data_IF_014600539293
#
_entry.id   IF_014600539293
#
_cell.length_a   1.000
_cell.length_b   1.000
_cell.length_c   1.000
_cell.angle_alpha   90.00
_cell.angle_beta   90.00
_cell.angle_gamma   90.00
#
_symmetry.space_group_name_H-M   'P 1'
#
loop_
_entity.id
_entity.type
_entity.pdbx_description
1 polymer ?
#
# COMPACT_ATOMS: atom_id res chain seq x y z
N UNK A 1 6.59 -5.16 -30.26
CA UNK A 1 6.59 -3.87 -30.33
C UNK A 1 7.26 -2.84 -30.82
N UNK A 2 7.90 -2.06 -29.94
CA UNK A 2 9.48 -1.21 -30.26
C UNK A 2 10.29 -1.60 -31.53
N UNK A 3 10.42 -2.53 -31.93
CA UNK A 3 11.33 -2.90 -32.97
C UNK A 3 10.55 -3.00 -34.02
N UNK A 4 8.87 -3.47 -34.16
CA UNK A 4 8.00 -2.64 -35.45
C UNK A 4 7.57 -1.60 -35.55
N UNK A 5 7.54 -0.54 -34.58
CA UNK A 5 7.27 1.22 -34.39
C UNK A 5 8.39 2.09 -33.39
N UNK A 6 9.94 2.28 -33.88
CA UNK A 6 10.50 2.53 -33.31
C UNK A 6 10.00 4.23 -32.91
N UNK A 7 9.49 4.31 -34.09
CA UNK A 7 8.80 5.72 -34.05
C UNK A 7 8.09 6.12 -32.55
N UNK A 8 7.87 5.50 -32.20
CA UNK A 8 6.88 5.64 -30.30
C UNK A 8 7.98 5.53 -29.78
N UNK A 9 9.09 4.94 -29.88
CA UNK A 9 10.15 5.00 -28.34
C UNK A 9 11.29 6.61 -28.56
N UNK A 10 11.84 6.90 -30.42
CA UNK A 10 12.10 8.04 -30.86
C UNK A 10 11.46 9.26 -30.80
N UNK A 11 10.02 9.44 -31.11
CA UNK A 11 9.51 10.66 -31.56
C UNK A 11 8.53 10.79 -30.40
N UNK A 12 8.13 10.05 -29.44
CA UNK A 12 7.54 10.12 -28.13
C UNK A 12 8.31 11.21 -27.25
N UNK A 13 6.83 12.14 -26.57
CA UNK A 13 7.66 12.78 -25.47
C UNK A 13 8.05 12.05 -24.48
N UNK A 14 8.81 12.51 -23.31
CA UNK A 14 8.73 11.76 -22.20
C UNK A 14 7.71 12.01 -21.42
N UNK A 15 7.70 10.80 -20.31
CA UNK A 15 6.18 10.86 -19.02
C UNK A 15 6.81 11.87 -18.59
N UNK A 16 5.36 12.45 -18.31
CA UNK A 16 5.96 13.47 -16.83
C UNK A 16 5.88 13.15 -15.67
N UNK A 17 6.87 13.50 -15.04
CA UNK A 17 7.01 12.68 -13.51
C UNK A 17 6.39 13.40 -12.72
N UNK A 18 5.84 13.24 -11.72
CA UNK A 18 4.95 13.40 -11.07
C UNK A 18 5.94 13.74 -9.63
N UNK A 19 6.57 14.68 -8.80
CA UNK A 19 7.23 15.17 -7.90
C UNK A 19 6.88 16.13 -7.37
N UNK A 20 6.86 16.02 -5.41
CA UNK A 20 6.27 16.60 -4.56
C UNK A 20 7.37 17.11 -4.23
N UNK A 21 7.48 18.78 -4.42
CA UNK A 21 8.74 19.49 -4.04
C UNK A 21 8.28 20.01 -3.07
N UNK A 22 7.55 20.04 -1.93
CA UNK A 22 7.11 20.60 -0.61
C UNK A 22 7.04 19.31 0.44
N UNK A 23 7.56 18.19 -0.39
CA UNK A 23 8.15 17.11 0.71
C UNK A 23 8.89 17.52 1.63
N UNK A 24 9.01 17.83 3.02
CA UNK A 24 10.00 18.59 3.97
C UNK A 24 11.37 17.61 4.19
N UNK A 25 10.91 15.98 3.97
CA UNK A 25 11.95 14.96 4.24
C UNK A 25 13.02 14.47 2.80
N UNK A 26 11.92 14.98 1.89
CA UNK A 26 12.76 15.31 0.33
C UNK A 26 13.80 16.21 0.21
N UNK A 27 13.01 17.57 0.59
CA UNK A 27 13.57 18.81 0.82
C UNK A 27 15.14 19.01 1.80
N UNK A 28 14.60 18.38 2.63
CA UNK A 28 15.85 18.46 3.53
C UNK A 28 16.78 17.57 3.16
N UNK A 29 16.86 16.45 2.48
CA UNK A 29 17.93 15.42 1.66
C UNK A 29 18.54 16.46 0.63
N UNK A 30 17.66 16.91 -0.35
CA UNK A 30 18.45 18.36 -1.39
C UNK A 30 19.34 19.18 -0.79
N UNK A 31 18.96 19.78 0.34
CA UNK A 31 19.67 21.25 0.87
C UNK A 31 20.91 20.81 1.37
N UNK A 32 20.79 19.41 2.01
CA UNK A 32 22.45 18.61 2.29
C UNK A 32 22.82 18.42 1.49
N UNK A 33 22.46 18.04 0.46
CA UNK A 33 23.35 17.54 -1.15
C UNK A 33 23.72 18.91 -1.26
N UNK A 34 22.83 19.98 -1.58
CA UNK A 34 23.59 20.77 -2.35
C UNK A 34 24.44 22.02 -1.35
N UNK A 35 24.09 21.92 -0.16
CA UNK A 35 25.21 22.36 0.57
C UNK A 35 26.50 21.72 0.36
N UNK A 36 26.53 20.69 0.35
CA UNK A 36 27.63 19.75 0.06
C UNK A 36 28.48 19.79 -1.11
N UNK A 37 27.70 20.52 -2.54
CA UNK A 37 28.43 20.79 -3.16
C UNK A 37 28.84 22.62 -3.65
N UNK A 38 28.05 23.37 -2.77
CA UNK A 38 28.05 24.51 -2.41
C UNK A 38 27.62 24.82 -1.72
N UNK A 39 28.39 25.81 -1.01
CA UNK A 39 27.31 26.69 0.13
C UNK A 39 26.49 27.67 -0.12
N UNK A 40 25.16 27.47 0.85
CA UNK A 40 23.99 27.81 0.83
C UNK A 40 24.43 29.24 1.13
N UNK A 41 23.01 29.86 0.36
CA UNK A 41 22.75 31.75 1.41
C UNK A 41 20.97 31.30 1.30
N UNK A 42 20.58 32.48 2.34
CA UNK A 42 19.70 32.58 2.47
C UNK A 42 18.82 32.86 0.81
N UNK A 43 19.35 33.52 -0.20
CA UNK A 43 19.26 33.54 -1.55
C UNK A 43 18.61 32.56 -2.35
N UNK A 44 18.56 31.16 -1.83
CA UNK A 44 18.59 29.96 -2.46
C UNK A 44 17.37 29.88 -1.99
N UNK A 45 16.14 30.51 -1.02
CA UNK A 45 14.80 30.54 -0.94
C UNK A 45 14.35 30.06 -1.75
N UNK A 46 14.82 30.68 -3.29
CA UNK A 46 14.03 30.50 -4.34
C UNK A 46 13.96 28.73 -4.88
N UNK A 47 14.73 28.30 -4.58
CA UNK A 47 14.79 26.67 -5.14
C UNK A 47 14.48 25.75 -3.87
N UNK A 48 14.51 26.27 -2.59
CA UNK A 48 14.48 25.81 -1.71
C UNK A 48 13.54 26.00 -0.27
N UNK A 49 12.05 26.76 -1.06
CA UNK A 49 10.90 27.07 0.24
C UNK A 49 11.16 27.32 1.85
N UNK A 50 11.44 25.71 2.05
CA UNK A 50 11.45 25.82 3.45
C UNK A 50 12.90 25.75 4.20
N UNK A 51 13.92 26.45 3.42
CA UNK A 51 14.89 27.07 3.28
C UNK A 51 15.46 27.68 5.21
N UNK A 52 14.56 28.55 5.15
CA UNK A 52 14.88 29.42 6.00
C UNK A 52 14.51 28.47 7.64
N UNK A 53 13.71 27.97 7.30
CA UNK A 53 13.47 27.00 8.71
C UNK A 53 14.18 25.37 8.51
N UNK A 54 14.83 25.02 7.92
CA UNK A 54 15.89 23.86 7.53
C UNK A 54 16.79 24.20 8.33
N UNK A 55 17.55 25.64 8.06
CA UNK A 55 18.99 25.79 8.66
C UNK A 55 18.97 25.95 9.51
N UNK A 56 18.37 26.33 11.00
CA UNK A 56 18.34 26.47 11.96
C UNK A 56 18.37 24.86 12.55
N UNK A 57 17.41 23.73 12.07
CA UNK A 57 17.24 22.63 12.55
C UNK A 57 18.92 22.03 11.82
N UNK A 58 19.32 22.14 11.18
CA UNK A 58 20.51 21.27 10.37
C UNK A 58 21.83 21.99 11.44
N UNK A 59 22.14 23.08 11.39
CA UNK A 59 22.80 23.90 12.13
C UNK A 59 22.95 23.36 13.73
N UNK A 60 21.52 22.91 14.04
CA UNK A 60 21.63 22.55 15.53
C UNK A 60 22.00 20.57 15.45
N UNK A 61 21.86 20.05 14.51
CA UNK A 61 22.17 18.57 14.09
C UNK A 61 23.62 18.80 14.19
N UNK A 62 24.51 19.72 14.37
CA UNK A 62 25.89 20.19 13.36
C UNK A 62 26.30 19.36 12.34
N UNK A 63 24.87 19.45 11.04
CA UNK A 63 24.96 18.96 9.95
C UNK A 63 25.69 19.97 8.77
N UNK A 64 25.40 21.05 9.46
CA UNK A 64 25.68 22.32 8.39
C UNK A 64 26.58 23.24 9.35
N UNK A 65 27.85 23.91 9.11
CA UNK A 65 28.27 24.85 9.24
C UNK A 65 28.25 26.18 8.69
N UNK A 66 28.03 27.95 9.45
CA UNK A 66 27.74 28.86 9.41
C UNK A 66 29.20 29.71 9.10
N UNK A 67 29.38 30.47 8.07
CA UNK A 67 30.65 31.03 8.11
C UNK A 67 30.05 32.15 7.17
N UNK A 68 30.16 33.57 7.56
CA UNK A 68 30.09 35.08 6.54
C UNK A 68 28.43 34.52 5.40
N UNK A 69 27.55 34.03 6.55
CA UNK A 69 26.03 34.12 6.09
C UNK A 69 26.16 33.21 4.77
N UNK A 70 27.02 31.84 4.89
CA UNK A 70 27.35 30.77 3.96
C UNK A 70 27.07 29.82 4.55
N UNK A 71 26.27 28.76 4.43
CA UNK A 71 25.78 27.43 5.04
C UNK A 71 26.38 26.50 4.09
N UNK A 72 27.59 25.66 5.32
CA UNK A 72 28.12 24.33 4.25
C UNK A 72 28.18 23.03 5.15
N UNK A 73 28.06 22.17 4.18
CA UNK A 73 27.78 20.71 4.81
C UNK A 73 29.47 20.19 6.30
N UNK A 74 28.49 20.06 6.65
CA UNK A 74 29.75 19.49 7.78
C UNK A 74 29.43 17.82 8.19
N UNK A 75 28.63 17.52 7.94
CA UNK A 75 28.72 15.82 7.94
C UNK A 75 30.09 15.17 7.43
N UNK A 76 30.32 14.13 8.41
CA UNK A 76 31.20 13.11 7.67
C UNK A 76 31.09 12.42 6.39
N UNK A 77 29.95 12.47 6.21
CA UNK A 77 29.45 11.41 4.71
C UNK A 77 28.80 12.17 3.51
N UNK A 78 29.40 12.03 2.22
CA UNK A 78 28.50 12.69 1.14
C UNK A 78 27.13 12.73 1.41
N UNK A 79 26.01 13.62 1.32
CA UNK A 79 25.32 13.66 1.82
C UNK A 79 24.02 13.32 -0.01
N UNK A 80 24.36 12.95 -0.74
CA UNK A 80 23.74 12.21 -1.84
C UNK A 80 24.17 11.45 -2.14
N UNK A 81 24.81 10.25 -1.55
CA UNK A 81 24.98 8.98 -1.26
C UNK A 81 24.20 8.59 -0.91
N UNK A 82 23.43 9.09 -0.06
CA UNK A 82 22.43 8.51 1.32
C UNK A 82 20.83 8.78 1.03
N UNK A 83 21.12 9.24 -0.22
CA UNK A 83 19.79 10.27 -0.66
C UNK A 83 19.43 9.47 -2.10
N UNK A 84 17.99 9.10 -1.74
CA UNK A 84 16.86 8.33 -3.12
C UNK A 84 15.55 9.29 -2.78
N UNK A 85 15.71 9.83 -4.27
CA UNK A 85 13.80 10.43 -4.36
C UNK A 85 13.01 9.66 -4.52
N UNK A 86 13.31 8.13 -4.20
CA UNK A 86 12.57 7.52 -4.39
C UNK A 86 12.12 6.06 -2.81
N UNK A 87 13.38 6.54 -2.43
CA UNK A 87 13.23 5.68 -0.87
C UNK A 87 13.67 6.88 0.02
N UNK A 88 12.95 7.25 0.85
CA UNK A 88 12.93 8.10 2.31
C UNK A 88 12.94 6.92 3.14
N UNK A 89 12.75 6.23 3.71
CA UNK A 89 13.09 4.88 4.42
C UNK A 89 14.35 4.85 5.08
N UNK A 90 14.96 5.64 6.01
CA UNK A 90 16.24 5.58 6.62
C UNK A 90 16.48 4.05 6.78
N UNK A 91 15.23 3.58 7.58
CA UNK A 91 15.31 1.84 7.87
C UNK A 91 16.12 0.95 6.59
N UNK A 92 17.68 0.38 6.44
CA UNK A 92 17.65 -0.23 5.70
C UNK A 92 17.97 -1.42 6.43
N UNK A 93 17.50 -2.95 5.65
CA UNK A 93 16.95 -3.92 5.74
C UNK A 93 18.51 -4.63 4.88
N UNK A 94 19.73 -5.58 6.09
CA UNK A 94 20.25 -6.52 4.83
C UNK A 94 20.09 -8.26 4.88
N UNK A 95 19.89 -8.30 3.78
CA UNK A 95 20.40 -9.74 3.29
C UNK A 95 21.56 -10.67 3.58
N UNK A 96 21.86 -11.39 4.24
CA UNK A 96 23.05 -12.30 4.76
C UNK A 96 22.87 -13.04 4.39
N UNK A 97 23.49 -14.18 3.41
CA UNK A 97 24.06 -15.62 3.39
C UNK A 97 24.17 -16.28 5.36
N UNK A 98 23.58 -17.27 5.54
CA UNK A 98 23.92 -17.47 7.05
C UNK A 98 24.83 -18.51 7.42
N UNK A 99 25.33 -19.10 6.65
CA UNK A 99 26.84 -19.66 6.11
C UNK A 99 28.12 -18.68 6.48
N UNK A 100 27.64 -17.88 4.86
CA UNK A 100 29.22 -17.15 4.38
C UNK A 100 28.81 -16.00 5.41
N UNK A 101 27.96 -15.38 5.45
CA UNK A 101 28.02 -13.76 6.14
C UNK A 101 28.06 -12.87 4.90
N UNK A 102 27.68 -13.67 3.61
CA UNK A 102 28.22 -12.62 2.64
C UNK A 102 26.92 -11.99 2.39
N UNK A 103 26.82 -10.87 2.01
CA UNK A 103 25.34 -9.76 1.83
C UNK A 103 25.21 -10.17 0.19
N UNK A 104 23.93 -10.58 0.22
CA UNK A 104 23.18 -10.48 -1.00
C UNK A 104 22.46 -9.64 -1.46
N UNK A 105 21.66 -8.49 -0.78
CA UNK A 105 21.24 -7.44 -0.98
C UNK A 105 20.97 -6.67 0.52
N UNK A 106 20.44 -5.20 0.01
CA UNK A 106 19.91 -4.67 0.82
C UNK A 106 18.72 -4.15 0.37
N UNK A 107 17.78 -3.39 1.52
CA UNK A 107 16.31 -3.13 0.80
C UNK A 107 15.69 -2.22 1.85
N UNK A 108 14.53 -1.33 2.09
CA UNK A 108 13.83 -0.79 3.19
C UNK A 108 13.08 -1.51 4.08
N UNK A 109 12.72 -0.68 4.91
CA UNK A 109 11.81 -1.54 6.06
C UNK A 109 10.73 -2.21 5.03
N UNK A 110 9.61 -1.62 4.56
CA UNK A 110 8.69 -1.86 3.76
C UNK A 110 8.66 -3.23 2.90
N UNK A 111 9.45 -3.40 1.64
CA UNK A 111 10.08 -4.35 1.43
C UNK A 111 10.62 -5.83 2.25
N UNK A 112 11.65 -5.00 3.21
CA UNK A 112 12.08 -6.02 3.70
C UNK A 112 11.10 -6.84 4.71
N UNK A 113 9.86 -6.76 4.96
CA UNK A 113 8.63 -6.64 5.55
C UNK A 113 8.10 -8.23 4.47
N UNK A 114 7.68 -7.44 3.77
CA UNK A 114 7.24 -8.80 2.78
C UNK A 114 8.18 -9.21 1.83
N UNK A 115 9.47 -9.34 1.37
CA UNK A 115 10.54 -10.05 0.94
C UNK A 115 11.33 -10.82 1.93
N UNK A 116 11.69 -10.91 3.09
CA UNK A 116 12.26 -10.69 4.03
C UNK A 116 11.82 -11.74 4.98
N UNK A 117 10.47 -11.43 5.42
CA UNK A 117 10.01 -12.16 6.88
C UNK A 117 10.70 -13.61 6.83
N UNK A 118 10.22 -13.91 8.24
CA UNK A 118 10.45 -15.87 8.56
C UNK A 118 9.92 -16.71 7.28
N UNK A 119 10.69 -17.60 6.85
CA UNK A 119 10.10 -18.29 5.76
C UNK A 119 9.97 -17.91 3.89
N UNK A 120 10.28 -16.54 4.21
CA UNK A 120 10.11 -16.17 2.46
C UNK A 120 11.01 -16.64 2.04
N UNK A 121 10.70 -16.98 0.13
CA UNK A 121 11.49 -17.02 -0.35
C UNK A 121 12.12 -15.74 -1.49
N UNK A 122 12.86 -15.52 -1.09
CA UNK A 122 13.47 -14.32 -2.19
C UNK A 122 14.02 -15.10 -3.20
N UNK A 123 13.99 -14.17 -4.17
CA UNK A 123 15.02 -14.31 -5.79
C UNK A 123 15.70 -12.95 -5.91
N UNK A 124 17.05 -13.29 -5.75
CA UNK A 124 18.32 -12.38 -6.50
C UNK A 124 19.26 -13.57 -7.48
N UNK A 125 19.43 -12.83 -8.15
CA UNK A 125 20.22 -12.68 -9.83
C UNK A 125 20.05 -14.42 -9.88
N UNK A 126 18.67 -14.68 -10.61
CA UNK A 126 18.20 -16.53 -10.49
C UNK A 126 18.43 -17.01 -9.90
N UNK A 127 18.83 -16.70 -8.43
CA UNK A 127 18.95 -17.81 -7.11
C UNK A 127 18.00 -17.39 -6.17
N UNK A 128 17.09 -18.69 -5.63
CA UNK A 128 16.02 -18.62 -4.79
C UNK A 128 16.99 -18.88 -2.93
N UNK A 129 16.58 -18.06 -2.53
CA UNK A 129 17.38 -17.46 -1.11
C UNK A 129 15.62 -17.96 -0.22
N UNK A 130 15.92 -18.91 0.86
CA UNK A 130 14.44 -19.43 2.27
C UNK A 130 15.47 -18.20 2.98
N UNK A 131 14.63 -17.43 3.76
CA UNK A 131 14.84 -16.97 4.72
C UNK A 131 14.23 -17.31 5.86
N UNK A 132 15.68 -17.80 6.98
CA UNK A 132 15.41 -18.56 7.88
C UNK A 132 14.90 -17.56 9.57
N UNK A 133 15.59 -16.25 8.89
CA UNK A 133 15.06 -15.52 10.12
C UNK A 133 15.08 -13.89 9.58
N UNK A 134 14.58 -13.30 10.81
CA UNK A 134 14.43 -11.73 10.37
C UNK A 134 14.99 -11.20 11.68
N UNK A 135 15.63 -10.44 11.35
CA UNK A 135 16.13 -9.89 13.22
C UNK A 135 15.93 -8.40 12.82
N UNK A 136 14.86 -7.83 13.35
CA UNK A 136 14.29 -6.40 13.81
C UNK A 136 15.41 -5.56 14.31
N UNK A 137 16.18 -6.05 15.63
CA UNK A 137 16.76 -5.01 16.37
C UNK A 137 18.24 -4.84 15.48
N UNK A 138 18.85 -5.66 14.21
CA UNK A 138 20.04 -5.75 14.08
C UNK A 138 19.50 -5.39 12.37
N UNK A 139 18.40 -5.33 12.18
CA UNK A 139 17.72 -4.81 10.67
C UNK A 139 18.11 -5.92 9.81
N UNK A 140 18.77 -7.36 10.18
CA UNK A 140 19.70 -8.34 9.57
C UNK A 140 18.56 -9.35 8.68
N UNK A 141 18.32 -10.23 7.63
CA UNK A 141 17.91 -11.34 7.81
C UNK A 141 18.67 -12.20 7.16
N UNK A 142 19.02 -13.42 7.41
CA UNK A 142 19.54 -14.46 7.13
C UNK A 142 18.91 -15.75 6.04
N UNK A 143 19.64 -16.10 5.11
CA UNK A 143 18.95 -17.01 4.34
C UNK A 143 19.97 -18.00 4.03
N UNK A 144 19.38 -19.27 3.57
CA UNK A 144 20.37 -20.39 3.10
C UNK A 144 19.78 -20.29 1.35
N UNK A 145 20.15 -21.14 0.61
CA UNK A 145 19.81 -21.21 -1.17
C UNK A 145 18.44 -22.66 -0.61
N UNK A 146 17.45 -22.09 -1.91
CA UNK A 146 16.77 -22.88 -1.60
C UNK A 146 16.07 -23.35 -2.72
N UNK A 147 15.91 -24.95 -3.27
CA UNK A 147 15.83 -25.76 -4.35
C UNK A 147 13.87 -26.17 -4.42
N UNK A 148 13.32 -25.28 -3.57
CA UNK A 148 12.13 -25.93 -3.60
C UNK A 148 11.01 -25.54 -4.95
N UNK A 149 9.93 -25.41 -5.25
CA UNK A 149 9.46 -25.58 -6.19
C UNK A 149 8.21 -24.37 -6.36
N UNK A 150 8.36 -23.44 -5.15
CA UNK A 150 7.54 -22.33 -4.61
C UNK A 150 8.02 -20.94 -4.67
N UNK A 151 7.28 -19.71 -4.84
CA UNK A 151 7.66 -18.53 -3.72
C UNK A 151 7.05 -18.23 -3.05
N UNK A 152 7.00 -17.64 -1.98
CA UNK A 152 6.01 -16.62 -1.49
C UNK A 152 5.55 -15.36 -1.41
N UNK A 153 4.42 -15.03 -1.51
CA UNK A 153 3.84 -13.80 -1.22
C UNK A 153 3.59 -13.12 0.18
N UNK A 154 3.90 -12.03 0.78
CA UNK A 154 3.75 -11.88 2.30
C UNK A 154 1.77 -11.33 1.57
N UNK A 155 1.20 -11.27 2.55
CA UNK A 155 -0.47 -11.22 2.95
C UNK A 155 -0.25 -10.14 4.32
N UNK A 156 -1.20 -9.42 4.00
CA UNK A 156 -1.68 -8.42 4.85
C UNK A 156 -2.93 -7.50 4.73
N UNK A 157 -3.05 -6.65 5.73
CA UNK A 157 -3.97 -5.31 5.76
C UNK A 157 -2.91 -4.30 6.07
N UNK A 158 -3.77 -3.16 5.44
CA UNK A 158 -3.56 -1.57 5.57
C UNK A 158 -4.60 -0.83 6.89
N UNK A 159 -4.33 0.07 7.50
CA UNK A 159 -4.76 0.88 8.22
C UNK A 159 -4.78 2.26 7.88
N UNK A 160 -5.53 3.01 7.57
CA UNK A 160 -5.23 4.63 7.19
C UNK A 160 -6.28 5.71 8.42
N UNK A 161 -5.64 5.83 9.08
CA UNK A 161 -6.39 7.31 10.09
C UNK A 161 -5.97 9.04 9.76
N UNK A 162 -7.05 9.71 9.47
CA UNK A 162 -6.80 10.70 8.81
C UNK A 162 -6.52 11.59 10.21
N UNK A 163 -5.36 12.07 10.11
CA UNK A 163 -4.60 13.14 11.18
C UNK A 163 -4.94 14.42 10.79
N UNK A 164 -5.23 14.95 9.61
CA UNK A 164 -5.15 16.53 9.23
C UNK A 164 -6.31 16.44 7.99
N UNK A 165 -7.25 17.04 7.72
CA UNK A 165 -7.53 17.63 6.31
C UNK A 165 -7.41 18.61 5.51
N UNK A 166 -6.48 18.96 4.41
CA UNK A 166 -6.03 20.07 3.97
C UNK A 166 -6.94 20.46 2.72
N UNK A 167 -7.72 20.03 1.91
CA UNK A 167 -8.29 20.12 1.02
C UNK A 167 -9.84 18.99 0.96
N UNK A 168 -10.91 19.98 0.39
CA UNK A 168 -12.16 19.12 0.05
C UNK A 168 -12.70 19.77 -1.34
N UNK A 169 -13.30 18.81 -2.00
CA UNK A 169 -14.21 19.27 -2.88
C UNK A 169 -15.39 18.42 -3.51
N UNK A 170 -16.49 18.81 -3.94
CA UNK A 170 -17.78 17.70 -4.45
C UNK A 170 -17.15 17.09 -5.62
N UNK A 171 -17.65 15.82 -5.55
CA UNK A 171 -17.36 14.94 -6.27
C UNK A 171 -18.49 14.22 -7.07
N UNK A 172 -19.24 14.58 -7.95
CA UNK A 172 -20.22 14.38 -8.78
C UNK A 172 -21.62 13.90 -7.35
N UNK A 173 -21.17 12.53 -6.55
CA UNK A 173 -22.10 11.88 -5.76
C UNK A 173 -21.73 11.78 -4.50
N UNK A 174 -20.26 12.16 -4.32
CA UNK A 174 -19.74 11.82 -3.43
C UNK A 174 -19.60 13.27 -2.75
N UNK A 175 -18.45 13.42 -1.71
CA UNK A 175 -16.60 14.35 -1.32
C UNK A 175 -15.79 14.28 -1.22
N UNK A 176 -14.95 14.68 -2.42
CA UNK A 176 -13.21 14.09 -2.67
C UNK A 176 -12.34 14.96 -1.24
N UNK A 177 -11.47 14.30 -0.64
CA UNK A 177 -10.60 15.18 0.41
C UNK A 177 -9.31 14.45 0.17
N UNK A 178 -8.73 15.54 0.57
CA UNK A 178 -7.08 15.40 0.77
C UNK A 178 -6.39 15.93 1.53
N UNK A 179 -5.54 15.41 2.26
CA UNK A 179 -4.70 15.70 3.28
C UNK A 179 -3.51 14.74 3.92
N UNK A 180 -3.43 14.58 5.09
CA UNK A 180 -2.12 13.78 6.39
C UNK A 180 -2.84 12.73 6.61
N UNK A 181 -2.60 11.73 6.94
CA UNK A 181 -2.46 10.31 7.23
C UNK A 181 -1.92 9.48 7.74
N UNK A 182 -1.61 8.83 9.09
CA UNK A 182 -1.27 8.05 9.59
C UNK A 182 -1.66 6.36 9.12
N UNK A 183 -0.53 5.70 8.63
CA UNK A 183 -0.82 4.61 7.09
C UNK A 183 -0.25 3.46 8.70
N UNK A 184 -1.19 2.38 9.01
CA UNK A 184 -0.48 1.45 9.60
C UNK A 184 -0.44 -0.21 8.91
N UNK A 185 0.63 -0.49 8.19
CA UNK A 185 0.90 -1.65 7.26
C UNK A 185 1.10 -2.80 8.25
N UNK A 186 0.51 -3.96 8.29
CA UNK A 186 0.57 -5.53 8.62
C UNK A 186 1.11 -5.93 7.60
N UNK A 187 1.85 -7.14 7.77
CA UNK A 187 2.52 -8.40 7.26
C UNK A 187 2.50 -9.45 8.52
N UNK A 188 1.38 -10.37 7.85
CA UNK A 188 0.92 -11.67 9.62
C UNK A 188 1.12 -12.62 8.75
N UNK A 189 1.37 -12.88 7.63
CA UNK A 189 1.05 -13.77 6.56
C UNK A 189 1.72 -14.01 5.52
N UNK A 190 2.00 -15.47 4.98
CA UNK A 190 2.05 -15.34 3.42
C UNK A 190 1.88 -16.65 2.67
N UNK A 191 1.46 -16.38 1.53
CA UNK A 191 0.95 -17.66 0.47
C UNK A 191 2.18 -17.99 0.10
N UNK A 192 1.93 -19.68 -0.32
CA UNK A 192 3.25 -20.25 -1.15
C UNK A 192 2.75 -20.40 -2.56
N UNK A 193 3.15 -20.19 -3.39
CA UNK A 193 2.91 -19.95 -4.70
C UNK A 193 3.51 -20.89 -5.56
N UNK A 194 3.68 -21.59 -6.72
CA UNK A 194 4.29 -22.49 -7.38
C UNK A 194 4.97 -21.85 -8.44
N UNK A 195 5.63 -21.89 -8.90
CA UNK A 195 6.66 -21.26 -10.22
C UNK A 195 5.79 -21.30 -11.11
N UNK A 196 6.15 -22.33 -11.74
CA UNK A 196 5.53 -22.52 -13.02
C UNK A 196 3.91 -22.32 -13.99
N UNK A 197 2.71 -22.27 -12.50
CA UNK A 197 1.64 -22.48 -13.07
C UNK A 197 1.08 -21.67 -11.93
N UNK A 198 1.22 -20.54 -11.35
CA UNK A 198 1.38 -19.93 -9.88
C UNK A 198 -0.25 -20.63 -9.12
N UNK A 199 -0.02 -21.99 -8.94
CA UNK A 199 -0.88 -22.31 -8.25
C UNK A 199 -0.47 -21.94 -6.58
N UNK A 200 -1.96 -21.82 -5.90
CA UNK A 200 -1.48 -21.04 -4.37
C UNK A 200 -1.17 -22.65 -3.72
N UNK A 201 -0.31 -22.85 -2.91
CA UNK A 201 -0.26 -24.06 -2.56
C UNK A 201 -0.70 -24.15 -1.02
N UNK A 202 -1.24 -22.86 -0.18
CA UNK A 202 -1.39 -22.53 0.97
C UNK A 202 -0.92 -21.08 1.57
N UNK A 203 -1.49 -21.22 2.87
CA UNK A 203 -1.20 -20.01 3.78
C UNK A 203 -0.14 -19.96 4.67
N UNK A 204 0.32 -19.49 5.24
CA UNK A 204 1.48 -19.90 6.43
C UNK A 204 1.35 -18.36 7.22
N UNK A 205 1.25 -18.67 8.95
CA UNK A 205 1.56 -17.03 9.26
C UNK A 205 2.29 -17.01 9.91
N UNK A 206 2.94 -15.71 9.71
CA UNK A 206 4.15 -15.43 10.56
C UNK A 206 4.11 -15.39 12.23
N UNK A 207 5.13 -16.23 12.85
CA UNK A 207 4.84 -16.16 14.38
C UNK A 207 4.57 -14.74 15.10
N UNK A 208 4.90 -13.92 14.68
CA UNK A 208 4.53 -12.23 15.24
C UNK A 208 4.23 -11.63 13.86
N UNK A 209 3.52 -10.89 13.69
CA UNK A 209 3.02 -9.75 12.72
C UNK A 209 4.39 -9.07 12.56
N UNK A 210 4.44 -8.39 11.57
CA UNK A 210 5.34 -7.25 11.06
C UNK A 210 4.45 -5.69 10.76
N UNK A 211 4.89 -4.99 11.31
CA UNK A 211 4.36 -3.81 11.39
C UNK A 211 4.87 -2.31 10.89
N UNK A 212 4.85 -1.71 10.58
CA UNK A 212 5.06 -0.06 10.21
C UNK A 212 4.31 0.76 9.71
N UNK A 213 4.36 1.79 10.86
CA UNK A 213 3.32 2.80 11.08
C UNK A 213 4.71 4.13 10.37
N UNK A 214 3.69 5.29 9.54
CA UNK A 214 3.95 6.13 9.03
C UNK A 214 2.95 6.74 8.58
N UNK A 215 3.45 8.65 8.72
CA UNK A 215 2.87 9.54 8.34
C UNK A 215 3.22 9.81 6.48
N UNK A 216 1.89 9.73 5.72
CA UNK A 216 1.78 9.89 4.45
C UNK A 216 0.85 11.07 4.00
N UNK A 217 0.52 11.15 2.74
CA UNK A 217 -0.58 11.78 2.06
C UNK A 217 -1.43 10.59 1.60
N UNK A 218 -3.11 11.51 1.64
CA UNK A 218 -3.99 10.80 1.02
C UNK A 218 -4.92 11.61 0.56
N UNK A 219 -5.93 10.70 -0.41
CA UNK A 219 -7.09 11.10 -0.73
C UNK A 219 -8.04 10.57 -0.66
N UNK A 220 -9.22 10.48 -0.35
CA UNK A 220 -10.32 9.66 0.02
C UNK A 220 -11.77 10.71 -0.17
N UNK A 221 -12.76 9.59 -0.71
CA UNK A 221 -13.94 9.30 -1.02
C UNK A 221 -15.00 9.02 -0.14
N UNK A 222 -16.08 9.30 -0.32
CA UNK A 222 -17.04 8.29 0.11
C UNK A 222 -18.06 7.43 -0.69
N UNK A 223 -17.97 6.30 -0.38
CA UNK A 223 -18.70 5.78 -1.19
C UNK A 223 -20.24 5.54 -1.08
N UNK A 224 -20.85 6.05 -2.32
CA UNK A 224 -22.74 6.22 -1.93
C UNK A 224 -23.71 5.16 -1.40
N UNK A 225 -24.62 5.35 -0.72
CA UNK A 225 -24.76 4.58 0.44
C UNK A 225 -26.02 3.47 -0.33
N UNK A 226 -26.71 3.78 -1.61
CA UNK A 226 -27.02 2.88 -2.39
C UNK A 226 -26.14 1.89 -2.66
N UNK A 227 -24.76 2.02 -3.02
CA UNK A 227 -23.53 1.03 -3.25
C UNK A 227 -23.06 0.46 -1.83
N UNK A 228 -23.22 0.74 -0.82
CA UNK A 228 -23.23 0.55 0.43
C UNK A 228 -24.39 -0.42 1.08
N UNK A 229 -25.51 -0.43 0.95
CA UNK A 229 -26.18 -1.01 0.82
C UNK A 229 -26.67 -2.23 0.00
N UNK A 230 -26.10 -2.30 -1.24
CA UNK A 230 -25.99 -3.09 -2.07
C UNK A 230 -24.98 -4.47 -1.32
N UNK A 231 -23.80 -4.00 -1.27
CA UNK A 231 -22.47 -4.94 -1.04
C UNK A 231 -22.97 -5.23 -0.09
N UNK A 232 -23.39 -4.43 1.27
CA UNK A 232 -23.61 -5.11 2.10
C UNK A 232 -24.63 -6.46 2.23
N UNK A 233 -25.15 -6.04 1.19
CA UNK A 233 -26.17 -7.11 1.14
C UNK A 233 -25.36 -8.54 0.23
N UNK A 234 -24.91 -8.43 -0.06
CA UNK A 234 -24.19 -9.35 -1.27
C UNK A 234 -22.74 -10.06 -0.22
N UNK A 235 -22.23 -9.55 0.41
CA UNK A 235 -21.39 -9.96 0.68
C UNK A 235 -21.76 -11.02 1.50
N UNK A 236 -21.16 -12.15 1.90
CA UNK A 236 -21.10 -13.63 2.39
C UNK A 236 -19.90 -13.95 3.10
N UNK A 237 -20.02 -14.38 4.74
CA UNK A 237 -18.87 -14.45 5.66
C UNK A 237 -19.48 -15.90 5.78
N UNK A 238 -18.34 -17.02 5.56
CA UNK A 238 -18.50 -18.16 6.32
C UNK A 238 -17.76 -18.51 7.40
N UNK A 239 -18.53 -19.15 8.10
CA UNK A 239 -19.11 -18.81 9.67
C UNK A 239 -17.77 -19.25 10.41
N UNK A 240 -17.65 -21.10 9.64
CA UNK A 240 -16.53 -21.79 10.45
C UNK A 240 -14.65 -20.74 9.83
N UNK A 241 -14.80 -20.45 8.22
CA UNK A 241 -12.97 -20.19 8.54
C UNK A 241 -13.45 -18.93 8.32
N UNK A 242 -14.20 -18.29 8.63
CA UNK A 242 -14.24 -16.13 8.28
C UNK A 242 -13.64 -15.87 7.07
N UNK A 243 -14.24 -16.95 5.79
CA UNK A 243 -13.59 -16.47 4.37
C UNK A 243 -14.84 -15.02 4.19
N UNK A 244 -13.95 -14.69 3.74
CA UNK A 244 -15.15 -13.01 3.10
C UNK A 244 -15.31 -13.78 1.73
N UNK A 245 -16.76 -13.57 1.30
CA UNK A 245 -16.98 -13.51 -0.17
C UNK A 245 -17.82 -12.37 -1.10
N UNK A 246 -17.82 -11.98 -2.05
CA UNK A 246 -18.37 -10.97 -2.74
C UNK A 246 -18.13 -9.99 -1.99
N UNK A 247 -16.76 -9.52 -1.61
CA UNK A 247 -16.45 -7.88 -1.67
C UNK A 247 -16.41 -7.47 -2.53
N UNK A 248 -16.59 -6.63 -3.26
CA UNK A 248 -17.18 -6.00 -4.39
C UNK A 248 -16.09 -4.65 -4.39
N UNK A 249 -16.31 -4.21 -3.05
CA UNK A 249 -14.63 -2.90 -2.86
C UNK A 249 -13.52 -3.36 -3.42
N UNK A 250 -13.27 -4.96 -3.22
CA UNK A 250 -11.73 -5.04 -3.52
C UNK A 250 -11.71 -5.04 -4.81
N UNK A 251 -12.71 -5.32 -5.63
CA UNK A 251 -12.98 -5.40 -7.41
C UNK A 251 -12.60 -3.54 -7.79
N UNK A 252 -13.45 -3.06 -6.87
CA UNK A 252 -13.62 -1.22 -7.43
C UNK A 252 -12.34 -0.71 -6.82
N UNK A 253 -11.80 -0.88 -5.74
CA UNK A 253 -10.67 -0.72 -5.50
C UNK A 253 -9.19 -0.62 -6.41
N UNK A 254 -9.15 -2.31 -6.85
CA UNK A 254 -8.14 -2.67 -7.52
C UNK A 254 -8.79 -2.48 -8.80
N UNK A 255 -9.62 -1.58 -9.87
CA UNK A 255 -9.61 -0.78 -10.55
C UNK A 255 -9.34 0.53 -10.91
N UNK A 256 -9.99 0.73 -9.78
CA UNK A 256 -9.58 2.66 -9.10
C UNK A 256 -8.10 2.68 -9.36
N UNK A 257 -6.99 1.39 -8.25
CA UNK A 257 -5.52 1.58 -8.13
C UNK A 257 -5.04 2.17 -9.51
N UNK A 258 -5.33 0.65 -10.75
CA UNK A 258 -4.83 0.41 -12.04
C UNK A 258 -4.88 1.84 -12.62
N UNK A 259 -6.39 2.69 -12.69
CA UNK A 259 -6.21 3.81 -13.26
C UNK A 259 -6.06 5.08 -12.69
N UNK A 260 -5.84 4.82 -11.30
CA UNK A 260 -4.58 5.87 -10.70
C UNK A 260 -3.35 5.94 -11.23
N UNK A 261 -2.50 4.63 -11.31
CA UNK A 261 -1.36 4.09 -11.59
C UNK A 261 -1.47 5.20 -12.85
N UNK A 262 -2.10 4.53 -14.08
CA UNK A 262 -2.00 5.52 -15.28
C UNK A 262 -1.67 7.10 -15.37
N UNK A 263 -2.86 7.48 -14.60
CA UNK A 263 -2.41 8.86 -14.21
C UNK A 263 -1.25 9.59 -13.67
N UNK A 264 -1.30 8.76 -12.61
CA UNK A 264 0.33 9.17 -11.73
C UNK A 264 1.73 8.40 -12.15
N UNK A 265 1.64 7.61 -13.26
CA UNK A 265 2.46 6.90 -13.97
C UNK A 265 3.74 6.13 -12.97
N UNK A 266 2.76 5.58 -12.21
CA UNK A 266 3.22 4.53 -10.84
C UNK A 266 3.42 3.16 -10.94
N UNK A 267 4.39 2.78 -10.25
CA UNK A 267 4.34 0.80 -9.98
C UNK A 267 3.30 0.61 -8.91
N UNK A 268 3.08 -0.30 -9.10
CA UNK A 268 1.37 -1.02 -8.20
C UNK A 268 2.05 -0.59 -6.80
N UNK A 269 3.24 -0.63 -6.37
CA UNK A 269 3.72 -0.51 -5.06
C UNK A 269 4.23 0.95 -4.36
N UNK A 270 3.97 1.52 -5.63
CA UNK A 270 3.57 2.83 -5.21
C UNK A 270 2.70 3.74 -4.02
N UNK A 271 1.21 3.18 -4.86
CA UNK A 271 0.32 3.50 -4.49
C UNK A 271 -0.90 2.72 -3.47
N UNK A 272 -1.09 2.75 -2.20
CA UNK A 272 -2.12 1.71 -1.82
C UNK A 272 -3.99 2.83 -1.87
N UNK A 273 -4.45 1.66 -2.18
CA UNK A 273 -5.84 1.80 -2.33
C UNK A 273 -6.84 0.62 -1.51
N UNK A 274 -7.45 0.99 -0.48
CA UNK A 274 -8.21 0.66 0.41
C UNK A 274 -9.64 0.95 0.99
N UNK A 275 -10.43 0.11 1.66
CA UNK A 275 -11.22 1.00 2.25
C UNK A 275 -11.18 1.25 3.92
N UNK A 276 -11.91 2.12 4.53
CA UNK A 276 -12.09 2.61 5.69
C UNK A 276 -12.14 0.93 6.81
N UNK A 277 -12.82 0.37 6.19
CA UNK A 277 -13.07 -0.98 6.69
C UNK A 277 -12.66 -2.58 6.32
N UNK A 278 -12.22 -3.45 6.94
CA UNK A 278 -11.62 -4.51 6.59
C UNK A 278 -13.34 -5.20 6.31
N UNK A 279 -12.90 -6.07 5.47
CA UNK A 279 -13.73 -7.29 4.80
C UNK A 279 -14.97 -7.68 5.64
N UNK A 280 -14.69 -7.95 7.29
CA UNK A 280 -14.95 -8.76 7.90
C UNK A 280 -16.11 -7.84 8.44
N UNK A 281 -15.24 -6.24 8.90
CA UNK A 281 -16.58 -5.18 9.31
C UNK A 281 -17.29 -5.06 8.18
N UNK A 282 -17.16 -4.77 6.80
CA UNK A 282 -17.95 -4.35 6.21
C UNK A 282 -19.29 -5.30 5.93
N UNK A 283 -18.71 -6.59 6.42
CA UNK A 283 -19.60 -7.86 6.16
C UNK A 283 -21.07 -7.23 7.55
N UNK A 284 -20.34 -7.07 8.65
CA UNK A 284 -21.14 -6.96 9.97
C UNK A 284 -21.84 -5.52 10.30
N UNK A 285 -21.01 -4.64 9.82
CA UNK A 285 -21.11 -3.05 10.33
C UNK A 285 -22.53 -2.79 9.88
N UNK A 286 -23.22 -2.40 10.45
CA UNK A 286 -24.36 -2.01 9.10
C UNK A 286 -24.39 -0.53 9.73
N UNK A 287 -23.66 0.30 10.01
CA UNK A 287 -23.98 1.28 10.81
C UNK A 287 -22.62 2.78 10.25
N UNK A 288 -21.67 2.19 9.21
CA UNK A 288 -20.75 2.79 8.97
C UNK A 288 -20.82 3.34 7.73
N UNK A 289 -20.19 4.14 7.64
CA UNK A 289 -20.05 4.71 6.21
C UNK A 289 -18.54 4.33 5.23
N UNK A 290 -18.89 3.75 4.57
CA UNK A 290 -17.87 3.62 3.92
C UNK A 290 -17.10 4.14 2.92
N UNK A 291 -15.49 4.84 3.20
CA UNK A 291 -14.44 4.93 2.34
C UNK A 291 -13.55 4.55 1.91
N UNK A 292 -13.34 5.22 0.26
CA UNK A 292 -11.61 4.43 -0.35
C UNK A 292 -10.95 5.52 -0.08
N UNK A 293 -9.87 5.09 0.25
CA UNK A 293 -8.51 6.28 0.69
C UNK A 293 -7.71 5.63 -0.97
N UNK A 294 -6.89 6.26 -1.41
CA UNK A 294 -5.99 6.35 -2.14
C UNK A 294 -4.92 7.18 -1.10
N UNK A 295 -3.49 6.19 -1.16
CA UNK A 295 -2.49 7.23 0.24
C UNK A 295 -0.95 6.54 -0.90
N UNK A 296 0.21 7.64 -0.81
CA UNK A 296 1.43 7.42 -0.77
C UNK A 296 1.85 5.76 -0.29
N UNK A 297 2.71 5.04 -0.11
CA UNK A 297 3.02 4.13 0.39
C UNK A 297 4.78 4.79 1.21
N UNK A 298 5.15 5.99 0.72
CA UNK A 298 6.28 6.08 1.17
C UNK A 298 6.03 7.43 2.29
N UNK A 299 6.63 7.87 3.03
CA UNK A 299 7.09 8.59 4.11
C UNK A 299 6.76 10.07 3.76
N UNK A 300 5.51 10.29 4.61
CA UNK A 300 5.95 12.27 3.82
C UNK A 300 5.06 12.33 2.68
N UNK A 301 4.80 11.47 1.65
CA UNK A 301 4.20 11.49 0.47
C UNK A 301 5.30 11.63 -0.41
N UNK A 302 5.07 11.43 -1.47
CA UNK A 302 5.56 11.44 -2.92
C UNK A 302 4.68 12.72 -4.18
N UNK A 303 3.63 12.97 -3.63
CA UNK A 303 2.26 13.81 -3.95
C UNK A 303 1.76 13.21 -5.80
N UNK A 304 1.92 11.70 -4.78
CA UNK A 304 0.91 10.49 -5.99
C UNK A 304 -0.80 10.73 -5.51
N UNK A 305 -0.95 10.94 -3.85
CA UNK A 305 -2.38 11.41 -3.59
C UNK A 305 -2.68 13.14 -4.05
N UNK A 306 -2.11 13.75 -4.50
CA UNK A 306 -2.44 15.02 -4.66
C UNK A 306 -2.80 15.16 -6.37
N UNK A 307 -2.02 14.46 -6.59
CA UNK A 307 -2.46 14.16 -8.19
C UNK A 307 -3.50 13.19 -8.41
N UNK A 308 -3.88 12.62 -8.11
CA UNK A 308 -4.93 11.41 -7.62
C UNK A 308 -6.02 12.60 -7.29
N UNK A 309 -6.00 13.44 -6.44
CA UNK A 309 -6.96 14.53 -6.04
C UNK A 309 -7.64 15.20 -7.27
N UNK A 310 -6.51 15.99 -7.63
CA UNK A 310 -6.72 16.31 -8.76
C UNK A 310 -7.21 15.99 -10.19
N UNK A 311 -7.36 14.52 -10.27
CA UNK A 311 -7.55 13.84 -11.41
C UNK A 311 -8.83 12.71 -11.52
N UNK A 312 -9.33 12.88 -10.14
CA UNK A 312 -9.96 12.12 -9.92
C UNK A 312 -11.29 11.41 -10.55
N UNK A 313 -12.19 12.25 -10.93
CA UNK A 313 -13.26 12.20 -12.03
C UNK A 313 -12.75 11.66 -13.46
N UNK A 314 -11.36 12.23 -13.66
CA UNK A 314 -10.82 11.20 -14.81
C UNK A 314 -10.29 9.66 -14.63
N UNK A 315 -10.02 9.22 -13.54
CA UNK A 315 -9.17 8.05 -12.59
C UNK A 315 -10.80 7.28 -12.14
N UNK A 316 -11.74 8.02 -12.27
CA UNK A 316 -12.87 6.94 -12.17
C UNK A 316 -13.83 6.36 -13.29
N UNK A 317 -13.84 7.49 -14.21
CA UNK A 317 -13.75 7.14 -15.84
C UNK A 317 -13.17 6.08 -16.44
N UNK A 318 -11.85 6.32 -16.27
CA UNK A 318 -10.70 5.68 -16.56
C UNK A 318 -10.94 3.66 -16.00
N UNK A 319 -11.63 3.20 -14.97
CA UNK A 319 -11.60 2.55 -14.16
C UNK A 319 -12.85 1.78 -14.76
N UNK A 320 -14.01 2.63 -14.85
CA UNK A 320 -15.09 1.90 -15.94
C UNK A 320 -14.71 1.61 -16.96
N UNK A 321 -13.95 2.32 -18.10
CA UNK A 321 -13.70 2.03 -19.40
C UNK A 321 -12.87 0.90 -19.53
N UNK A 322 -11.86 0.54 -18.44
CA UNK A 322 -10.99 -0.56 -17.93
C UNK A 322 -11.98 -1.99 -18.00
N UNK A 323 -12.60 -1.47 -17.25
CA UNK A 323 -13.64 -2.61 -16.39
C UNK A 323 -14.53 -3.04 -17.72
N UNK A 324 -15.20 -2.36 -18.19
CA UNK A 324 -16.41 -2.50 -19.83
C UNK A 324 -15.26 -2.93 -20.73
N UNK A 325 -14.24 -2.37 -20.98
CA UNK A 325 -13.46 -3.03 -22.06
C UNK A 325 -13.28 -4.33 -21.61
N UNK A 326 -12.89 -4.78 -21.00
CA UNK A 326 -11.90 -6.32 -20.95
C UNK A 326 -13.13 -7.11 -21.53
N UNK A 327 -12.37 -7.81 -22.08
CA UNK A 327 -12.95 -9.44 -22.95
C UNK A 327 -13.28 -10.30 -22.21
N UNK A 328 -13.49 -10.47 -21.03
CA UNK A 328 -13.84 -11.52 -20.29
C UNK A 328 -15.34 -11.54 -19.87
N UNK A 329 -16.05 -12.84 -19.50
CA UNK A 329 -17.40 -13.06 -19.55
C UNK A 329 -17.65 -12.30 -18.18
N UNK A 330 -17.64 -12.40 -16.79
CA UNK A 330 -17.99 -12.80 -16.09
C UNK A 330 -16.95 -11.21 -14.71
N UNK A 331 -15.75 -11.78 -14.98
CA UNK A 331 -14.94 -10.54 -14.03
C UNK A 331 -13.77 -11.96 -14.17
N UNK A 332 -12.65 -11.10 -14.39
CA UNK A 332 -11.25 -11.87 -14.26
C UNK A 332 -10.26 -11.13 -13.29
N UNK A 333 -8.55 -11.26 -13.45
CA UNK A 333 -7.42 -10.87 -12.47
C UNK A 333 -6.96 -9.79 -12.59
N UNK A 334 -7.42 -9.39 -14.17
CA UNK A 334 -6.63 -8.35 -15.44
C UNK A 334 -8.03 -7.03 -14.96
N UNK A 335 -9.21 -7.25 -15.03
CA UNK A 335 -10.54 -6.06 -14.82
C UNK A 335 -10.49 -5.94 -12.93
N UNK A 336 -10.86 -7.03 -12.54
CA UNK A 336 -11.31 -6.62 -11.16
C UNK A 336 -11.17 -7.02 -9.52
N UNK A 337 -9.75 -7.71 -10.63
CA UNK A 337 -8.51 -8.63 -9.71
C UNK A 337 -8.68 -10.10 -9.19
N UNK A 338 -9.84 -10.57 -9.18
CA UNK A 338 -10.41 -11.57 -8.91
C UNK A 338 -11.49 -12.16 -9.77
N UNK A 339 -11.16 -13.47 -10.58
CA UNK A 339 -12.73 -14.14 -11.35
C UNK A 339 -13.56 -14.75 -9.99
N UNK A 340 -13.61 -14.86 -9.04
CA UNK A 340 -14.77 -14.64 -8.31
C UNK A 340 -15.61 -13.47 -8.10
N UNK A 341 -15.25 -12.61 -8.78
CA UNK A 341 -15.84 -10.94 -8.51
C UNK A 341 -16.63 -10.81 -9.76
N UNK A 342 -17.90 -10.58 -9.58
CA UNK A 342 -18.80 -10.04 -10.98
C UNK A 342 -18.37 -9.06 -11.09
N UNK A 343 -18.40 -8.97 -12.68
CA UNK A 343 -17.63 -7.30 -13.70
C UNK A 343 -18.96 -6.77 -13.22
N UNK A 344 -20.14 -6.70 -13.41
CA UNK A 344 -21.61 -6.41 -13.20
C UNK A 344 -21.61 -5.54 -11.92
N UNK A 345 -21.15 -6.29 -11.11
CA UNK A 345 -21.63 -5.74 -9.46
C UNK A 345 -20.14 -4.64 -8.89
N UNK A 346 -18.96 -4.84 -9.71
CA UNK A 346 -18.14 -3.74 -9.29
C UNK A 346 -18.27 -2.70 -10.45
N UNK A 347 -19.15 -2.90 -11.99
CA UNK A 347 -19.22 -1.75 -12.57
C UNK A 347 -20.17 -0.70 -11.46
N UNK A 348 -21.28 -1.57 -11.08
CA UNK A 348 -22.24 -0.51 -10.33
C UNK A 348 -21.25 0.12 -9.56
N UNK A 349 -21.09 -0.35 -8.73
CA UNK A 349 -19.74 0.53 -7.56
C UNK A 349 -19.43 1.67 -8.15
N UNK A 350 -18.42 1.36 -9.35
CA UNK A 350 -17.76 2.44 -10.09
C UNK A 350 -18.82 3.71 -10.69
N UNK A 351 -19.71 3.26 -11.26
CA UNK A 351 -20.38 4.48 -11.99
C UNK A 351 -21.49 4.80 -11.09
N UNK A 352 -21.75 4.43 -10.17
CA UNK A 352 -22.06 5.21 -8.98
C UNK A 352 -21.32 6.25 -8.26
N UNK A 353 -20.13 6.39 -8.79
CA UNK A 353 -19.24 7.42 -7.94
C UNK A 353 -19.00 8.44 -8.81
N UNK A 354 -19.86 8.96 -9.85
CA UNK A 354 -20.58 9.47 -11.06
C UNK A 354 -21.63 10.21 -10.94
N UNK A 355 -22.19 8.99 -11.36
CA UNK A 355 -24.03 8.76 -11.57
C UNK A 355 -24.86 7.80 -10.73
N UNK A 356 -26.26 7.63 -10.97
CA UNK A 356 -26.92 7.02 -10.06
C UNK A 356 -27.43 6.24 -11.14
N UNK A 357 -26.71 4.76 -10.79
CA UNK A 357 -27.21 3.76 -11.66
C UNK A 357 -28.05 2.60 -10.70
N UNK A 358 -28.70 1.89 -11.47
CA UNK A 358 -29.78 0.98 -10.21
C UNK A 358 -29.31 -0.37 -11.01
N UNK A 359 -29.05 -1.06 -9.39
CA UNK A 359 -28.73 -2.53 -9.04
C UNK A 359 -28.77 -3.15 -10.56
N UNK A 360 -27.43 -3.86 -11.24
CA UNK A 360 -27.93 -4.81 -12.64
C UNK A 360 -29.14 -5.54 -12.23
N UNK A 361 -29.83 -5.87 -12.91
CA UNK A 361 -31.28 -7.10 -13.25
C UNK A 361 -30.83 -8.70 -12.95
N UNK A 362 -31.42 -9.22 -11.89
CA UNK A 362 -31.08 -10.76 -11.43
C UNK A 362 -30.15 -10.55 -9.99
N UNK A 363 -29.52 -10.11 -9.68
CA UNK A 363 -29.14 -9.55 -8.57
C UNK A 363 -29.93 -9.64 -7.23
N UNK A 364 -30.14 -10.80 -6.59
CA UNK A 364 -30.47 -10.55 -5.08
C UNK A 364 -29.99 -10.14 -3.94
N UNK A 365 -30.47 -8.52 -4.13
CA UNK A 365 -30.18 -8.31 -2.22
C UNK A 365 -30.94 -9.46 -1.52
N UNK A 366 -30.39 -9.50 -0.45
CA UNK A 366 -30.76 -9.92 0.87
C UNK A 366 -31.28 -8.98 1.54
N UNK A 367 -32.64 -8.98 1.14
CA UNK A 367 -33.55 -8.08 2.38
C UNK A 367 -32.70 -8.28 3.57
N UNK A 368 -32.40 -7.31 4.95
CA UNK A 368 -32.03 -7.40 5.99
C UNK A 368 -32.35 -8.59 6.78
N UNK A 369 -31.56 -9.77 7.48
CA UNK A 369 -31.65 -10.00 8.77
C UNK A 369 -31.13 -9.12 9.64
N UNK A 370 -31.86 -8.57 10.61
CA UNK A 370 -30.86 -7.58 12.00
C UNK A 370 -29.51 -8.83 12.14
N UNK A 371 -28.53 -7.97 12.07
CA UNK A 371 -27.42 -8.44 12.78
C UNK A 371 -27.82 -8.37 14.42
N UNK A 372 -28.06 -9.72 15.08
CA UNK A 372 -27.41 -9.36 16.19
C UNK A 372 -26.21 -9.39 17.20
N UNK A 373 -25.22 -8.72 16.15
CA UNK A 373 -24.10 -8.58 16.68
C UNK A 373 -23.85 -7.08 17.17
N UNK A 374 -23.74 -7.59 18.84
CA UNK A 374 -23.10 -6.18 19.33
C UNK A 374 -22.28 -5.88 19.13
N UNK A 375 -21.56 -4.68 18.70
CA UNK A 375 -20.29 -4.23 18.55
C UNK A 375 -19.60 -4.44 19.96
N UNK A 376 -18.60 -5.09 19.96
CA UNK A 376 -17.69 -5.31 21.13
C UNK A 376 -16.47 -4.29 20.79
N UNK A 377 -16.44 -3.42 21.39
CA UNK A 377 -14.92 -1.92 20.82
C UNK A 377 -13.49 -3.28 21.29
N UNK A 378 -13.38 -3.67 19.72
CA UNK A 378 -12.34 -4.01 19.58
C UNK A 378 -10.99 -3.33 19.79
N UNK A 379 -9.94 -2.60 20.88
CA UNK A 379 -8.60 -2.32 20.93
C UNK A 379 -8.06 -3.32 19.68
N UNK A 380 -6.92 -3.11 19.18
CA UNK A 380 -5.45 -3.99 18.34
C UNK A 380 -5.00 -4.72 19.58
N UNK A 381 -4.68 -4.07 20.99
CA UNK A 381 -3.87 -4.94 21.56
C UNK A 381 -4.82 -6.19 22.41
N UNK A 382 -6.11 -6.46 22.62
CA UNK A 382 -7.14 -6.64 22.99
C UNK A 382 -7.64 -8.16 22.17
N UNK A 383 -7.33 -7.82 21.22
CA UNK A 383 -6.93 -8.54 19.51
C UNK A 383 -6.03 -9.65 19.46
N UNK A 384 -4.92 -8.80 19.63
CA UNK A 384 -3.35 -9.76 20.15
C UNK A 384 -3.35 -10.24 21.10
N UNK A 385 -4.06 -10.34 22.32
CA UNK A 385 -3.98 -10.88 23.62
C UNK A 385 -4.96 -12.36 23.81
N UNK A 386 -6.14 -12.26 22.50
CA UNK A 386 -7.01 -13.17 22.69
C UNK A 386 -6.60 -14.26 21.63
N UNK A 387 -5.63 -13.78 20.38
CA UNK A 387 -5.14 -14.20 19.54
C UNK A 387 -3.66 -15.36 19.83
N UNK A 388 -3.32 -15.02 21.01
CA UNK A 388 -1.92 -15.04 21.82
C UNK A 388 -2.72 -16.57 22.84
N UNK A 389 -3.82 -16.21 23.25
CA UNK A 389 -4.64 -17.15 24.26
C UNK A 389 -4.94 -17.99 23.41
N UNK A 390 -5.69 -17.76 21.95
CA UNK A 390 -6.30 -19.00 21.23
C UNK A 390 -5.43 -19.63 20.55
N UNK A 391 -3.96 -19.08 19.82
CA UNK A 391 -3.03 -20.33 19.84
C UNK A 391 -2.51 -21.41 21.05
N UNK A 392 -2.60 -20.18 22.71
CA UNK A 392 -1.46 -21.16 23.41
C UNK A 392 -2.64 -22.84 23.69
N UNK A 393 -4.13 -22.01 23.45
CA UNK A 393 -5.37 -23.12 23.61
C UNK A 393 -5.36 -24.16 22.57
N UNK A 394 -4.91 -23.98 21.32
CA UNK A 394 -4.75 -25.03 20.92
C UNK A 394 -3.38 -25.60 20.75
N UNK A 395 -2.52 -25.23 21.10
CA UNK A 395 -1.27 -26.02 21.19
C UNK A 395 -1.14 -26.63 22.38
N UNK A 396 -1.97 -26.60 23.54
CA UNK A 396 -1.81 -27.02 24.63
C UNK A 396 -3.15 -28.58 24.01
N UNK A 397 -4.01 -28.25 23.66
CA UNK A 397 -4.87 -29.61 23.42
C UNK A 397 -4.61 -30.34 22.18
N UNK A 398 -3.39 -30.05 21.67
CA UNK A 398 -2.76 -31.41 20.30
C UNK A 398 -4.18 -31.53 19.28
N UNK A 399 -5.00 -30.80 19.22
CA UNK A 399 -6.10 -30.80 18.15
C UNK A 399 -4.83 -30.51 16.67
N UNK A 400 -5.59 -31.70 15.65
CA UNK A 400 -4.88 -31.28 14.33
C UNK A 400 -5.19 -29.93 13.58
N UNK A 401 -4.66 -29.16 13.22
CA UNK A 401 -4.91 -27.72 12.71
C UNK A 401 -5.75 -28.19 10.96
N UNK A 402 -5.57 -28.99 10.63
CA UNK A 402 -6.05 -29.56 9.41
C UNK A 402 -7.50 -29.71 9.35
N UNK A 403 -8.28 -29.43 10.28
CA UNK A 403 -9.88 -29.41 10.65
C UNK A 403 -10.42 -28.09 10.74
N UNK A 404 -9.30 -26.97 10.61
CA UNK A 404 -9.15 -25.82 10.57
C UNK A 404 -9.34 -24.64 9.17
N UNK A 405 -8.96 -25.52 8.41
CA UNK A 405 -8.84 -24.91 6.83
C UNK A 405 -10.06 -25.70 5.74
#
# INVERSE_FOLDING_TARGET
>A
YIALEPGWLFEGSSENAVIDKNNLIIELAHIRAAAAEIPLTLDDISLFPDLGEAIPVLLRAEELSSHNGKFAWSGGEFPAGDFSMRNIDEKRYKLLHKDSGKEITEMDESQAFRELHDGAVYMHDGVAYQVTKLDLESRTAYAVPFNGNYYTVAAGEANVKIVHESKNMPLARTELHFGDVNVSDYVYMFKKMQFHNHQNLGYEQLPKALSKDYDTESTWMRVPENVVKVYRGLIQVNENTKMVRNNYYEGVCFALKNAARMVTMTEQEDIGVITSANALELAFDTSSDVDIYFYDKYVGGLGFAEKIYDNMEDIIQNAVKLVKGCGCKDGCAACVGDYRLDRQMVLFGLENLLEHWDVPMGVKTAEHAPSTFRRKEFSFEKLGEQWQEFCKKISENGENFAAFL
#
